data_IF_208750292511
#
_entry.id   IF_208750292511
#
_cell.length_a   1.000
_cell.length_b   1.000
_cell.length_c   1.000
_cell.angle_alpha   90.00
_cell.angle_beta   90.00
_cell.angle_gamma   90.00
#
_symmetry.space_group_name_H-M   'P 1'
#
loop_
_entity.id
_entity.type
_entity.pdbx_description
1 polymer ?
#
# COMPACT_ATOMS: atom_id res chain seq x y z
N UNK A 1 2.76 -54.04 0.80
CA UNK A 1 3.54 -54.77 2.01
C UNK A 1 3.41 -53.95 3.15
N UNK A 2 2.07 -53.29 3.53
CA UNK A 2 1.11 -53.90 4.93
C UNK A 2 2.16 -53.42 5.66
N UNK A 3 1.23 -52.67 6.94
CA UNK A 3 1.77 -51.82 8.47
C UNK A 3 0.84 -51.23 8.78
N UNK A 4 -0.23 -51.20 8.83
CA UNK A 4 -1.39 -50.04 9.64
C UNK A 4 -1.33 -50.86 11.12
N UNK A 5 -0.84 -50.08 11.84
CA UNK A 5 -1.00 -50.54 13.62
C UNK A 5 -2.33 -49.72 13.84
N UNK A 6 -3.41 -50.53 14.31
CA UNK A 6 -4.96 -49.57 14.66
C UNK A 6 -4.61 -49.40 16.45
N UNK A 7 -4.76 -48.08 16.52
CA UNK A 7 -5.09 -47.47 17.93
C UNK A 7 -6.29 -48.06 18.95
N UNK A 8 -5.60 -48.34 19.89
CA UNK A 8 -6.71 -48.63 21.08
C UNK A 8 -7.94 -48.29 21.03
N UNK A 9 -9.02 -48.35 21.73
CA UNK A 9 -10.67 -48.59 21.40
C UNK A 9 -10.14 -47.31 23.32
N UNK A 10 -9.57 -47.74 24.40
CA UNK A 10 -9.34 -47.43 25.56
C UNK A 10 -9.57 -46.16 26.29
N UNK A 11 -9.48 -45.10 25.50
CA UNK A 11 -9.36 -43.71 25.75
C UNK A 11 -10.67 -42.96 25.01
N UNK A 12 -11.87 -43.37 25.94
CA UNK A 12 -12.95 -42.50 25.90
C UNK A 12 -12.90 -42.24 26.99
N UNK A 13 -12.09 -40.85 27.92
CA UNK A 13 -13.08 -40.46 29.17
C UNK A 13 -13.97 -39.61 28.79
N UNK A 14 -14.90 -39.44 29.82
CA UNK A 14 -16.21 -38.44 29.43
C UNK A 14 -16.06 -38.13 30.65
N UNK A 15 -15.55 -36.50 30.50
CA UNK A 15 -15.45 -35.26 31.59
C UNK A 15 -15.30 -33.89 30.68
N UNK A 16 -17.22 -33.82 30.52
CA UNK A 16 -17.68 -32.66 29.80
C UNK A 16 -19.20 -32.71 30.23
N UNK A 17 -19.61 -32.64 31.56
CA UNK A 17 -21.02 -32.46 31.64
C UNK A 17 -21.43 -32.53 33.03
N UNK A 18 -21.11 -31.45 34.22
CA UNK A 18 -21.43 -31.34 35.44
C UNK A 18 -21.19 -29.93 36.13
N UNK A 19 -22.10 -29.31 35.34
CA UNK A 19 -22.26 -28.08 35.97
C UNK A 19 -23.16 -27.07 35.68
N UNK A 20 -24.62 -27.80 35.64
CA UNK A 20 -25.92 -27.05 35.60
C UNK A 20 -26.89 -28.48 35.73
N UNK A 21 -26.63 -28.63 37.05
CA UNK A 21 -28.44 -29.28 37.95
C UNK A 21 -28.17 -29.04 39.47
N UNK A 22 -28.21 -27.52 39.90
CA UNK A 22 -29.32 -27.26 40.65
C UNK A 22 -30.36 -27.10 40.69
N UNK A 23 -30.77 -28.17 41.70
CA UNK A 23 -32.61 -28.49 41.65
C UNK A 23 -33.25 -27.42 42.56
N UNK A 24 -34.40 -27.55 41.55
CA UNK A 24 -35.43 -26.69 42.10
C UNK A 24 -35.36 -26.02 43.54
N UNK A 25 -35.44 -26.65 44.76
CA UNK A 25 -35.34 -26.65 46.04
C UNK A 25 -33.66 -25.63 46.28
N UNK A 26 -33.11 -26.12 45.43
CA UNK A 26 -31.23 -25.21 46.00
C UNK A 26 -31.93 -23.48 45.65
N UNK A 27 -32.44 -23.50 44.50
CA UNK A 27 -32.99 -22.27 43.87
C UNK A 27 -33.59 -21.22 44.87
N UNK A 28 -34.82 -22.22 45.34
CA UNK A 28 -35.82 -21.33 46.38
C UNK A 28 -34.73 -21.02 47.68
N UNK A 29 -33.95 -21.71 47.80
CA UNK A 29 -33.18 -21.62 49.69
C UNK A 29 -32.13 -20.33 49.16
N UNK A 30 -31.67 -20.43 47.91
CA UNK A 30 -30.78 -18.87 47.52
C UNK A 30 -31.81 -17.91 47.48
N UNK A 31 -32.80 -17.95 46.68
CA UNK A 31 -33.42 -16.79 46.82
C UNK A 31 -33.98 -16.04 47.99
N UNK A 32 -34.51 -17.07 49.02
CA UNK A 32 -35.00 -16.87 50.48
C UNK A 32 -33.74 -15.85 51.49
N UNK A 33 -32.47 -16.47 51.41
CA UNK A 33 -31.50 -16.10 51.83
C UNK A 33 -31.30 -14.25 51.11
N UNK A 34 -31.50 -14.15 49.71
CA UNK A 34 -31.63 -12.54 49.84
C UNK A 34 -32.37 -11.78 50.15
N UNK A 35 -33.54 -12.07 50.90
CA UNK A 35 -34.78 -11.64 51.34
C UNK A 35 -34.33 -11.13 52.87
N UNK A 36 -33.71 -11.34 53.47
CA UNK A 36 -33.41 -10.85 54.99
C UNK A 36 -32.28 -9.65 55.13
N UNK A 37 -33.05 -8.73 55.12
CA UNK A 37 -31.89 -7.39 54.85
C UNK A 37 -31.04 -6.70 55.83
N UNK A 38 -30.48 -8.27 56.91
CA UNK A 38 -29.76 -8.21 57.93
C UNK A 38 -28.55 -8.73 57.60
N UNK A 39 -28.35 -9.98 56.64
CA UNK A 39 -27.61 -10.84 56.36
C UNK A 39 -26.19 -10.18 55.34
N UNK A 40 -26.82 -8.93 55.02
CA UNK A 40 -25.63 -8.75 53.67
C UNK A 40 -24.39 -8.05 54.47
N UNK A 41 -24.42 -7.20 55.52
CA UNK A 41 -23.01 -6.59 56.50
C UNK A 41 -22.48 -7.66 56.68
N UNK A 42 -22.91 -8.67 57.22
CA UNK A 42 -22.72 -10.01 58.32
C UNK A 42 -21.78 -11.00 56.89
N UNK A 43 -22.24 -10.78 55.80
CA UNK A 43 -21.65 -11.74 54.92
C UNK A 43 -20.41 -11.12 53.83
N UNK A 44 -20.17 -9.71 54.07
CA UNK A 44 -19.17 -9.19 53.44
C UNK A 44 -18.28 -8.99 54.43
N UNK A 45 -18.59 -8.57 55.65
CA UNK A 45 -17.53 -8.85 56.47
C UNK A 45 -16.98 -10.25 57.00
N UNK A 46 -17.63 -11.22 56.82
CA UNK A 46 -17.06 -12.43 56.47
C UNK A 46 -15.91 -13.40 54.65
N UNK A 47 -16.58 -12.18 54.30
CA UNK A 47 -15.86 -12.95 53.29
C UNK A 47 -14.50 -11.59 53.16
N UNK A 48 -14.26 -10.71 53.77
CA UNK A 48 -13.08 -9.76 53.95
C UNK A 48 -12.16 -10.02 55.09
N UNK A 49 -12.81 -11.07 55.84
CA UNK A 49 -11.94 -12.37 57.06
C UNK A 49 -11.33 -13.45 56.36
N UNK A 50 -11.79 -14.11 55.29
CA UNK A 50 -11.52 -15.26 54.56
C UNK A 50 -10.35 -15.01 53.33
N UNK A 51 -9.70 -13.66 53.28
CA UNK A 51 -8.29 -13.65 52.44
C UNK A 51 -7.05 -13.46 53.15
N UNK A 52 -6.71 -14.57 53.79
CA UNK A 52 -5.15 -14.61 54.82
C UNK A 52 -4.92 -14.99 53.22
N UNK A 53 -3.59 -13.64 53.05
CA UNK A 53 -2.06 -13.56 52.34
C UNK A 53 -2.38 -14.52 51.18
N UNK A 54 -2.83 -14.35 49.71
CA UNK A 54 -2.26 -14.59 48.67
C UNK A 54 -2.55 -13.30 47.70
N UNK A 55 -1.22 -12.18 48.47
CA UNK A 55 -0.69 -11.55 47.45
C UNK A 55 -0.04 -12.50 46.60
N UNK A 56 -0.22 -12.74 45.47
CA UNK A 56 -0.52 -13.50 44.88
C UNK A 56 0.41 -12.15 44.17
N UNK A 57 2.18 -12.11 44.13
CA UNK A 57 2.93 -11.17 43.35
C UNK A 57 2.16 -11.91 41.82
N UNK A 58 1.60 -11.43 41.43
CA UNK A 58 1.46 -10.99 39.80
C UNK A 58 2.76 -11.19 39.11
N UNK A 59 3.97 -11.54 39.38
CA UNK A 59 4.84 -11.52 38.74
C UNK A 59 4.33 -10.93 37.30
N UNK A 60 4.21 -9.81 36.83
CA UNK A 60 3.98 -9.54 35.78
C UNK A 60 5.24 -9.99 35.17
N UNK A 61 5.06 -11.31 34.65
CA UNK A 61 5.80 -11.84 33.27
C UNK A 61 6.79 -10.53 32.51
N UNK A 62 7.53 -10.59 32.80
CA UNK A 62 8.33 -9.60 32.22
C UNK A 62 7.75 -9.81 31.03
N UNK A 63 7.65 -8.73 29.75
CA UNK A 63 6.89 -8.88 28.34
C UNK A 63 8.52 -9.52 27.77
N UNK A 64 8.55 -10.79 27.68
CA UNK A 64 9.88 -11.49 26.82
C UNK A 64 10.46 -10.71 25.61
N UNK A 65 11.86 -10.02 25.92
CA UNK A 65 11.99 -9.56 25.44
C UNK A 65 12.08 -9.71 23.86
N UNK A 66 11.71 -8.26 22.68
CA UNK A 66 11.13 -8.70 21.35
C UNK A 66 11.91 -9.72 20.38
N UNK A 67 11.54 -10.66 19.63
CA UNK A 67 12.51 -11.68 19.25
C UNK A 67 13.30 -11.38 17.76
N UNK A 68 14.32 -11.01 17.39
CA UNK A 68 14.57 -10.97 16.12
C UNK A 68 14.82 -12.17 14.77
N UNK A 69 14.35 -12.35 14.35
CA UNK A 69 14.53 -13.86 13.41
C UNK A 69 14.94 -13.68 12.22
N UNK A 70 16.16 -13.82 12.27
CA UNK A 70 16.89 -14.08 10.88
C UNK A 70 16.49 -13.91 9.46
N UNK A 71 15.51 -14.78 9.22
CA UNK A 71 14.62 -15.09 7.96
C UNK A 71 13.59 -14.06 7.63
N UNK A 72 13.37 -13.05 8.71
CA UNK A 72 12.52 -12.13 8.48
C UNK A 72 13.29 -11.24 8.40
N UNK A 73 14.54 -10.86 8.30
CA UNK A 73 16.08 -9.71 8.46
C UNK A 73 15.69 -10.23 7.00
N UNK A 74 16.61 -10.90 7.02
CA UNK A 74 17.13 -11.76 5.36
C UNK A 74 15.40 -11.44 4.05
N UNK A 75 14.48 -11.70 4.69
CA UNK A 75 13.48 -11.28 3.88
C UNK A 75 13.18 -9.62 3.81
N UNK A 76 13.11 -9.02 4.65
CA UNK A 76 13.26 -8.06 4.78
C UNK A 76 13.73 -6.84 3.88
N UNK A 77 15.62 -7.15 3.84
CA UNK A 77 16.46 -6.76 2.83
C UNK A 77 16.34 -7.17 1.56
N UNK A 78 15.78 -8.21 1.07
CA UNK A 78 15.42 -8.86 -0.18
C UNK A 78 14.45 -8.09 -0.56
N UNK A 79 13.41 -8.01 -0.12
CA UNK A 79 12.39 -6.75 -0.12
C UNK A 79 12.65 -5.33 -0.63
N UNK A 80 13.40 -4.77 0.35
CA UNK A 80 14.19 -3.84 -0.07
C UNK A 80 14.45 -3.35 -1.05
N UNK A 81 15.61 -4.25 -1.66
CA UNK A 81 16.07 -4.56 -2.76
C UNK A 81 15.57 -4.70 -4.06
N UNK A 82 14.40 -5.57 -3.81
CA UNK A 82 13.18 -5.73 -4.70
C UNK A 82 12.60 -4.63 -5.13
N UNK A 83 11.76 -3.80 -4.37
CA UNK A 83 11.61 -2.49 -4.02
C UNK A 83 12.00 -1.63 -4.94
N UNK A 84 13.83 -0.98 -4.75
CA UNK A 84 13.97 -0.67 -5.41
C UNK A 84 14.69 -0.79 -6.50
N UNK A 85 14.59 -2.22 -7.40
CA UNK A 85 14.65 -2.96 -8.57
C UNK A 85 13.67 -2.60 -9.45
N UNK A 86 12.11 -2.83 -8.73
CA UNK A 86 11.22 -2.18 -9.55
C UNK A 86 10.75 -0.21 -9.57
N UNK A 87 11.78 0.54 -8.83
CA UNK A 87 11.48 1.15 -9.27
C UNK A 87 12.87 2.49 -10.06
N UNK A 88 14.24 2.09 -9.82
CA UNK A 88 14.89 2.64 -10.40
C UNK A 88 14.99 2.01 -11.77
N UNK A 89 15.46 0.80 -11.81
CA UNK A 89 15.56 -0.12 -13.26
C UNK A 89 14.17 -0.33 -14.08
N UNK A 90 13.02 -0.52 -13.24
CA UNK A 90 11.43 -1.15 -13.22
C UNK A 90 10.46 -0.07 -13.99
N UNK A 91 10.41 1.08 -13.28
CA UNK A 91 9.67 2.18 -13.50
C UNK A 91 10.36 2.87 -14.63
N UNK A 92 11.65 3.97 -14.50
CA UNK A 92 12.52 4.02 -15.56
C UNK A 92 11.96 3.25 -17.13
N UNK A 93 12.76 2.06 -16.91
CA UNK A 93 11.95 1.56 -18.38
C UNK A 93 11.03 1.59 -18.52
N UNK A 94 10.10 1.48 -18.11
CA UNK A 94 8.66 0.82 -18.06
C UNK A 94 8.02 2.37 -18.63
N UNK A 95 8.19 3.84 -18.17
CA UNK A 95 8.01 5.13 -18.50
C UNK A 95 9.07 5.27 -19.69
N UNK A 96 10.12 5.21 -19.48
CA UNK A 96 11.31 5.56 -20.91
C UNK A 96 10.52 5.14 -22.24
N UNK A 97 10.59 3.73 -22.17
CA UNK A 97 9.50 2.83 -23.16
C UNK A 97 8.55 3.46 -23.79
N UNK A 98 7.32 4.42 -23.21
CA UNK A 98 6.28 4.94 -23.30
C UNK A 98 6.49 6.78 -23.85
N UNK A 99 7.64 6.83 -23.35
CA UNK A 99 7.65 8.38 -23.90
C UNK A 99 8.08 8.78 -25.52
N UNK A 100 8.32 9.70 -26.02
CA UNK A 100 8.86 9.56 -27.60
C UNK A 100 10.52 9.82 -26.90
N UNK A 101 11.32 8.89 -28.84
CA UNK A 101 12.83 8.91 -28.43
C UNK A 101 13.41 10.44 -27.38
N UNK A 102 13.11 11.45 -27.98
CA UNK A 102 13.35 12.26 -27.46
C UNK A 102 13.41 12.83 -26.13
N UNK A 103 12.58 12.09 -25.23
CA UNK A 103 12.54 12.44 -23.90
C UNK A 103 12.98 11.36 -22.72
N UNK A 104 13.62 10.24 -23.43
CA UNK A 104 13.65 9.15 -22.51
C UNK A 104 14.87 9.20 -21.54
N UNK A 105 15.87 10.17 -21.96
CA UNK A 105 16.33 10.33 -20.92
C UNK A 105 16.17 11.18 -19.79
N UNK A 106 15.60 11.83 -19.94
CA UNK A 106 14.71 12.83 -18.96
C UNK A 106 13.78 12.33 -18.01
N UNK A 107 12.99 11.60 -18.93
CA UNK A 107 11.90 10.47 -17.72
C UNK A 107 12.61 9.71 -17.04
N UNK A 108 13.81 9.39 -17.28
CA UNK A 108 14.51 8.17 -16.40
C UNK A 108 14.97 9.17 -16.15
N UNK A 109 16.03 10.55 -15.59
CA UNK A 109 16.35 11.12 -14.89
C UNK A 109 15.60 11.68 -13.99
N UNK A 110 14.22 11.90 -14.08
CA UNK A 110 12.98 12.63 -13.13
C UNK A 110 13.05 11.25 -12.45
N UNK A 111 12.69 9.79 -12.67
CA UNK A 111 12.53 9.20 -11.67
C UNK A 111 13.64 8.82 -10.58
N UNK A 112 14.90 8.24 -11.20
CA UNK A 112 16.03 8.84 -10.29
C UNK A 112 16.26 9.54 -9.30
N UNK A 113 16.18 10.94 -9.87
CA UNK A 113 16.46 11.90 -8.83
C UNK A 113 14.97 11.87 -8.07
N UNK A 114 13.44 12.06 -8.08
CA UNK A 114 12.86 11.96 -7.00
C UNK A 114 12.99 10.89 -6.30
N UNK A 115 13.23 9.74 -6.48
CA UNK A 115 13.27 8.62 -5.66
C UNK A 115 14.61 9.17 -4.91
N UNK A 116 15.91 9.50 -5.15
CA UNK A 116 17.02 9.86 -4.40
C UNK A 116 16.65 11.01 -3.75
N UNK A 117 16.05 11.80 -4.12
CA UNK A 117 15.53 13.40 -3.10
C UNK A 117 14.56 12.79 -1.74
N UNK A 118 13.85 11.86 -2.37
CA UNK A 118 12.57 11.36 -1.13
C UNK A 118 13.55 10.14 -0.35
N UNK A 119 13.79 9.78 -1.12
CA UNK A 119 14.87 8.43 0.04
C UNK A 119 15.68 9.53 1.47
N UNK A 120 16.19 10.54 0.81
CA UNK A 120 17.38 11.60 1.63
C UNK A 120 16.16 12.39 2.63
N UNK A 121 14.92 13.06 2.60
CA UNK A 121 14.10 13.65 3.06
C UNK A 121 13.28 12.93 4.00
N UNK A 122 14.01 11.05 3.49
CA UNK A 122 13.26 10.26 4.56
C UNK A 122 13.97 10.20 5.90
N UNK A 123 14.89 10.27 5.52
CA UNK A 123 16.06 10.04 6.45
C UNK A 123 16.03 11.57 7.34
N UNK A 124 15.85 12.19 6.80
CA UNK A 124 16.28 13.87 7.46
C UNK A 124 14.50 13.73 8.45
N UNK A 125 13.87 14.09 7.82
CA UNK A 125 12.58 14.03 8.38
C UNK A 125 11.19 13.12 7.87
N UNK A 126 11.28 12.75 7.38
CA UNK A 126 10.50 11.58 6.34
C UNK A 126 9.85 10.67 7.52
N UNK A 127 10.83 9.85 7.90
CA UNK A 127 10.61 8.72 8.66
C UNK A 127 9.86 9.14 9.80
N UNK A 128 10.11 10.52 10.87
CA UNK A 128 9.97 10.35 12.16
C UNK A 128 8.32 10.70 12.03
N UNK A 129 8.33 11.82 10.71
CA UNK A 129 6.51 12.58 10.49
C UNK A 129 6.07 11.11 10.14
N UNK A 130 5.75 10.12 9.85
CA UNK A 130 5.32 8.72 9.40
C UNK A 130 5.07 8.25 10.36
N UNK A 131 6.14 7.80 11.07
CA UNK A 131 5.84 6.17 12.05
C UNK A 131 6.76 7.11 13.48
N UNK A 132 7.00 8.00 13.42
CA UNK A 132 7.35 8.81 15.18
C UNK A 132 5.94 9.24 15.85
N UNK A 133 6.00 8.71 17.00
CA UNK A 133 4.97 9.15 17.65
C UNK A 133 4.39 10.45 17.44
N UNK A 134 3.10 10.61 17.99
CA UNK A 134 2.39 12.02 18.13
C UNK A 134 1.00 11.76 17.30
N UNK A 135 0.21 12.76 16.83
CA UNK A 135 -1.26 12.71 16.71
C UNK A 135 -1.51 11.29 15.28
N UNK A 136 -2.94 11.84 15.62
CA UNK A 136 -3.52 11.01 14.71
C UNK A 136 -3.13 11.40 12.70
N UNK A 137 -3.09 12.11 12.69
CA UNK A 137 -2.45 12.51 11.15
C UNK A 137 -1.14 12.75 10.76
N UNK A 138 -0.30 12.97 11.86
CA UNK A 138 1.13 13.24 11.35
C UNK A 138 1.88 12.81 12.94
N UNK A 139 3.52 11.86 12.75
CA UNK A 139 4.09 12.26 13.07
C UNK A 139 4.79 13.34 14.07
N UNK A 140 5.79 13.34 15.49
CA UNK A 140 6.47 14.25 15.82
C UNK A 140 8.23 14.54 15.12
N UNK A 141 8.88 15.14 15.81
CA UNK A 141 9.86 15.16 15.32
C UNK A 141 11.01 14.36 16.06
N UNK A 142 10.60 13.55 17.01
CA UNK A 142 11.69 12.76 17.78
C UNK A 142 12.50 12.35 17.29
N UNK A 143 12.26 11.68 15.58
CA UNK A 143 13.80 10.73 15.06
C UNK A 143 13.76 11.79 13.97
N UNK A 144 14.14 13.01 13.88
CA UNK A 144 14.86 13.65 13.18
C UNK A 144 16.31 13.15 12.70
N UNK A 145 16.47 13.13 11.39
CA UNK A 145 17.97 12.27 11.17
C UNK A 145 18.18 10.91 11.16
N UNK A 146 16.91 10.74 11.84
CA UNK A 146 17.19 9.01 12.58
C UNK A 146 18.01 8.98 13.90
N UNK A 147 17.49 10.38 14.72
CA UNK A 147 18.00 10.56 15.93
C UNK A 147 17.45 9.28 16.99
N UNK A 148 18.18 8.70 17.48
CA UNK A 148 17.86 7.93 18.38
C UNK A 148 17.47 6.01 18.37
N UNK A 149 17.56 6.17 16.53
CA UNK A 149 17.55 5.04 16.10
C UNK A 149 18.93 4.38 15.96
N UNK A 150 19.36 2.82 16.67
CA UNK A 150 20.65 3.16 16.83
C UNK A 150 20.91 1.07 15.70
N UNK A 151 21.51 0.35 15.88
CA UNK A 151 21.67 -1.10 15.94
C UNK A 151 20.91 -2.17 16.42
N UNK A 152 20.87 -1.31 17.81
CA UNK A 152 19.49 -1.83 18.72
C UNK A 152 18.06 -1.81 18.82
N UNK A 153 17.98 -0.66 18.56
CA UNK A 153 16.37 -0.02 18.05
C UNK A 153 15.58 -0.81 17.10
N UNK A 154 14.66 -1.22 18.00
CA UNK A 154 13.56 -2.56 17.05
C UNK A 154 12.17 -1.97 16.06
N UNK A 155 11.46 -2.17 15.56
CA UNK A 155 10.37 -2.19 15.19
C UNK A 155 9.63 -3.16 15.21
N UNK A 156 8.14 -2.71 15.74
CA UNK A 156 7.86 -3.66 15.64
C UNK A 156 7.13 -4.28 14.34
N UNK A 157 7.03 -6.15 14.15
CA UNK A 157 6.03 -6.45 13.30
C UNK A 157 4.24 -6.45 13.40
N UNK A 158 3.77 -7.29 12.75
CA UNK A 158 2.11 -7.83 13.15
C UNK A 158 1.94 -9.07 13.96
N UNK A 159 3.28 -9.75 14.73
CA UNK A 159 2.93 -10.37 15.37
C UNK A 159 3.19 -10.16 16.51
N UNK A 160 2.92 -10.26 17.61
CA UNK A 160 2.86 -10.04 19.19
C UNK A 160 4.57 -10.61 19.59
N UNK A 161 5.40 -9.58 20.10
CA UNK A 161 6.83 -10.23 20.65
C UNK A 161 7.54 -10.16 19.41
N UNK A 162 7.51 -9.92 18.25
CA UNK A 162 8.13 -10.44 16.46
C UNK A 162 8.59 -8.91 16.33
N UNK A 163 10.24 -8.88 15.90
CA UNK A 163 10.51 -7.32 15.90
C UNK A 163 11.73 -7.11 14.60
N UNK A 164 11.94 -6.24 14.21
CA UNK A 164 12.86 -6.06 13.04
C UNK A 164 13.55 -5.14 13.50
N UNK A 165 15.13 -5.22 13.37
CA UNK A 165 16.07 -4.24 13.20
C UNK A 165 15.27 -2.91 12.93
N UNK A 166 15.72 -1.74 13.72
CA UNK A 166 14.38 -0.62 12.95
C UNK A 166 15.25 -0.16 11.82
N UNK A 167 16.27 -0.28 11.53
CA UNK A 167 16.88 0.25 10.19
C UNK A 167 16.79 -0.75 8.89
N UNK A 168 16.36 -1.49 9.07
CA UNK A 168 15.56 -1.98 7.89
C UNK A 168 14.48 -1.94 7.64
N UNK A 169 13.16 -1.45 8.82
CA UNK A 169 11.94 -1.20 8.74
C UNK A 169 12.22 0.72 8.14
N UNK A 170 12.81 0.93 8.09
CA UNK A 170 13.33 2.75 7.52
C UNK A 170 13.98 2.65 6.58
N UNK A 171 14.69 1.19 6.43
CA UNK A 171 14.94 0.93 4.71
C UNK A 171 14.16 0.77 3.69
N UNK A 172 13.13 -0.43 3.88
CA UNK A 172 12.04 -0.88 3.38
C UNK A 172 10.94 0.56 3.27
N UNK A 173 10.66 1.16 4.10
CA UNK A 173 9.58 2.40 3.56
C UNK A 173 10.19 3.03 3.27
N UNK A 174 11.34 3.38 3.37
CA UNK A 174 11.76 4.63 2.34
C UNK A 174 11.87 4.40 0.64
N UNK A 175 11.80 2.69 0.58
CA UNK A 175 11.36 2.59 -0.82
C UNK A 175 9.99 2.93 -1.60
N UNK A 176 9.31 2.80 -0.55
CA UNK A 176 7.51 3.01 -0.84
C UNK A 176 7.76 4.58 -0.78
N UNK A 177 7.98 5.14 0.06
CA UNK A 177 8.19 7.23 -0.18
C UNK A 177 8.58 7.06 -1.36
N UNK A 178 9.90 6.88 -1.85
CA UNK A 178 10.27 6.95 -3.27
C UNK A 178 10.09 6.71 -4.60
N UNK A 179 9.16 5.46 -4.50
CA UNK A 179 8.90 4.95 -5.71
C UNK A 179 7.07 6.04 -5.68
N UNK A 180 6.26 5.97 -4.57
CA UNK A 180 5.49 7.40 -4.63
C UNK A 180 5.38 8.26 -5.50
N UNK A 181 6.68 9.04 -5.27
CA UNK A 181 6.68 10.23 -5.67
C UNK A 181 7.56 9.97 -7.59
N UNK A 182 8.00 9.19 -7.52
CA UNK A 182 8.64 8.90 -8.85
C UNK A 182 7.09 8.37 -9.84
N UNK A 183 6.22 7.77 -9.29
CA UNK A 183 4.76 7.47 -10.20
C UNK A 183 4.82 8.58 -11.30
N UNK A 184 4.49 9.54 -9.79
CA UNK A 184 3.74 11.11 -10.82
C UNK A 184 4.25 11.67 -11.88
N UNK A 185 5.79 11.45 -12.13
CA UNK A 185 6.18 11.81 -12.94
C UNK A 185 5.79 11.67 -14.42
N UNK A 186 5.15 10.54 -14.36
CA UNK A 186 4.56 9.76 -15.81
C UNK A 186 3.21 10.64 -16.36
N UNK A 187 2.88 11.76 -15.59
CA UNK A 187 1.47 12.10 -15.82
C UNK A 187 1.69 13.41 -16.50
N UNK A 188 2.55 14.03 -16.49
CA UNK A 188 3.36 15.39 -17.19
C UNK A 188 4.96 14.84 -18.31
N UNK A 189 5.08 14.12 -18.13
CA UNK A 189 5.97 13.73 -18.61
C UNK A 189 6.04 14.56 -19.77
N UNK A 190 7.53 14.47 -20.53
CA UNK A 190 7.73 15.60 -21.71
C UNK A 190 7.78 17.20 -22.06
N UNK A 191 7.24 17.44 -20.81
CA UNK A 191 6.81 18.75 -20.97
C UNK A 191 6.90 19.44 -19.66
N UNK A 192 7.66 19.19 -18.27
CA UNK A 192 7.72 19.69 -17.23
C UNK A 192 8.56 20.22 -17.08
N UNK A 193 9.43 21.40 -16.54
CA UNK A 193 10.84 22.01 -15.93
C UNK A 193 11.40 20.75 -14.86
N UNK A 194 12.53 20.21 -14.63
CA UNK A 194 13.02 19.04 -13.86
C UNK A 194 12.94 19.48 -12.60
N UNK A 195 13.56 20.81 -12.62
CA UNK A 195 13.64 21.71 -10.95
C UNK A 195 12.58 21.95 -10.45
N UNK A 196 11.06 22.20 -11.32
CA UNK A 196 9.72 21.66 -11.16
C UNK A 196 9.13 20.58 -10.50
N UNK A 197 10.13 19.45 -10.92
CA UNK A 197 9.53 18.19 -10.64
C UNK A 197 10.10 18.29 -9.20
N UNK A 198 11.42 18.54 -8.87
CA UNK A 198 12.34 18.01 -7.42
C UNK A 198 11.21 18.83 -6.71
N UNK A 199 11.24 20.16 -6.99
CA UNK A 199 10.41 21.01 -6.14
C UNK A 199 8.98 20.37 -5.63
N UNK A 200 8.56 20.31 -6.36
CA UNK A 200 6.89 19.65 -6.48
C UNK A 200 7.17 18.50 -5.62
N UNK A 201 8.22 17.60 -5.48
CA UNK A 201 7.92 16.33 -5.36
C UNK A 201 8.66 16.27 -3.76
N UNK A 202 9.25 17.39 -3.53
CA UNK A 202 9.54 17.50 -1.53
C UNK A 202 8.27 18.20 -1.50
N UNK A 203 7.65 19.24 -1.61
CA UNK A 203 6.88 19.79 -1.29
C UNK A 203 5.20 18.59 -1.10
N UNK A 204 4.94 17.77 -1.73
CA UNK A 204 3.79 16.79 -2.08
C UNK A 204 4.33 15.54 -0.98
N UNK A 205 5.62 15.20 -1.48
CA UNK A 205 6.02 14.12 -0.04
C UNK A 205 5.82 14.72 1.07
N UNK A 206 6.26 16.14 1.38
CA UNK A 206 6.08 16.43 3.35
C UNK A 206 4.53 16.62 3.34
N UNK A 207 3.64 17.01 2.15
CA UNK A 207 2.22 17.55 2.74
C UNK A 207 1.12 16.86 2.46
N UNK A 208 1.67 15.40 1.47
CA UNK A 208 0.56 14.88 1.11
C UNK A 208 0.81 13.10 1.64
N UNK A 209 2.33 12.90 1.22
CA UNK A 209 2.72 11.52 1.49
C UNK A 209 2.50 11.16 2.82
N UNK A 210 3.08 12.08 3.07
CA UNK A 210 3.75 11.35 4.93
C UNK A 210 2.16 11.43 5.95
N UNK A 211 1.49 12.52 5.99
CA UNK A 211 0.06 12.63 6.45
C UNK A 211 -0.93 10.98 5.77
N UNK A 212 -0.76 10.76 4.85
CA UNK A 212 -1.68 10.04 4.24
C UNK A 212 -0.57 8.55 4.92
N UNK A 213 0.24 8.17 4.52
CA UNK A 213 1.08 7.23 5.42
C UNK A 213 1.01 7.14 6.92
N UNK A 214 1.20 8.19 7.70
CA UNK A 214 1.19 8.44 9.00
C UNK A 214 -0.70 7.95 9.26
N UNK A 215 -1.39 8.28 8.65
CA UNK A 215 -2.89 8.29 9.06
C UNK A 215 -3.38 6.73 8.95
N UNK A 216 -2.49 5.74 8.11
CA UNK A 216 -3.04 4.62 7.43
C UNK A 216 -2.00 3.38 7.92
N UNK A 217 -0.92 3.58 8.12
CA UNK A 217 -0.07 2.82 8.24
C UNK A 217 0.74 2.82 9.79
N UNK A 218 0.43 3.94 10.36
CA UNK A 218 1.18 4.26 11.87
C UNK A 218 0.49 3.35 12.83
N UNK A 219 -0.40 2.91 12.84
CA UNK A 219 -0.81 1.46 14.11
C UNK A 219 -2.12 2.21 14.43
N UNK A 220 -2.70 1.88 15.62
CA UNK A 220 -3.55 2.18 16.24
C UNK A 220 -3.88 3.62 16.68
N UNK A 221 -2.51 4.33 16.56
CA UNK A 221 -3.11 5.96 16.61
C UNK A 221 -3.58 6.51 15.67
N UNK A 222 -2.85 5.95 14.30
CA UNK A 222 -3.16 6.67 12.91
C UNK A 222 -4.88 6.59 12.79
N UNK A 223 -5.03 8.09 12.23
CA UNK A 223 -6.50 7.74 11.98
C UNK A 223 -7.36 7.11 11.28
N UNK A 224 -6.79 6.39 9.71
CA UNK A 224 -7.62 5.59 9.25
C UNK A 224 -7.17 4.12 9.52
N UNK A 225 -6.49 3.56 9.96
CA UNK A 225 -6.14 2.91 11.03
C UNK A 225 -7.20 2.45 12.22
N UNK A 226 -6.97 3.46 12.59
CA UNK A 226 -8.29 3.22 13.83
C UNK A 226 -9.51 3.29 13.55
N UNK A 227 -10.24 3.70 12.28
CA UNK A 227 -11.28 3.41 11.58
C UNK A 227 -11.65 2.24 11.00
N UNK A 228 -10.15 0.96 10.86
CA UNK A 228 -10.33 -0.09 9.96
C UNK A 228 -10.12 0.14 8.54
N UNK A 229 -9.27 0.69 8.46
CA UNK A 229 -8.98 1.08 6.78
C UNK A 229 -8.10 -0.13 6.97
N UNK A 230 -8.08 -1.01 5.82
CA UNK A 230 -7.43 -1.88 5.18
C UNK A 230 -6.39 -1.16 4.17
N UNK A 231 -5.09 -1.25 3.94
CA UNK A 231 -4.35 -0.81 2.95
C UNK A 231 -2.99 -1.50 3.02
N UNK A 232 -2.86 -3.11 2.77
CA UNK A 232 -1.94 -4.08 3.34
C UNK A 232 -0.57 -2.87 2.38
N UNK A 233 0.03 -2.95 1.54
CA UNK A 233 0.68 -2.49 0.58
C UNK A 233 0.58 -1.01 -0.11
N UNK A 234 -0.48 -0.32 0.00
CA UNK A 234 -0.49 0.92 -0.19
C UNK A 234 -1.19 1.03 -1.57
N UNK A 235 -2.16 0.73 -1.67
CA UNK A 235 -3.61 1.32 -2.16
C UNK A 235 -4.12 2.74 -2.40
N UNK A 236 -4.19 3.26 -1.09
CA UNK A 236 -4.07 4.65 -0.70
C UNK A 236 -2.97 5.31 -0.70
N UNK A 237 -2.35 4.98 0.17
CA UNK A 237 -1.00 5.26 0.55
C UNK A 237 -0.50 5.65 -0.69
N UNK A 238 -0.18 5.07 -1.55
CA UNK A 238 1.08 4.98 -2.79
C UNK A 238 0.13 5.22 -4.39
N UNK A 239 -0.67 4.10 -4.17
CA UNK A 239 -1.32 4.59 -5.97
C UNK A 239 -2.48 5.37 -5.73
N UNK A 240 -3.75 5.22 -4.97
CA UNK A 240 -4.62 6.70 -5.13
C UNK A 240 -4.00 8.31 -5.36
N UNK A 241 -3.23 7.89 -4.32
CA UNK A 241 -2.04 9.11 -3.97
C UNK A 241 -1.50 9.57 -4.93
N UNK A 242 -0.80 8.63 -5.45
CA UNK A 242 0.10 9.29 -7.06
C UNK A 242 -0.56 9.26 -7.99
N UNK A 243 -1.92 8.85 -8.36
CA UNK A 243 -2.62 9.15 -9.40
C UNK A 243 -3.69 10.12 -9.18
N UNK A 244 -3.73 10.31 -7.80
CA UNK A 244 -4.75 11.99 -7.85
C UNK A 244 -3.77 13.22 -7.94
N UNK A 245 -2.43 13.07 -7.36
CA UNK A 245 -1.61 13.89 -7.71
C UNK A 245 -1.15 13.96 -9.04
N UNK A 246 -0.82 13.01 -10.20
CA UNK A 246 -0.40 13.08 -11.53
C UNK A 246 -1.72 13.63 -12.18
N UNK A 247 -2.80 13.52 -11.69
CA UNK A 247 -4.17 13.58 -12.55
C UNK A 247 -3.74 15.54 -12.48
N UNK A 248 -3.82 15.89 -11.54
CA UNK A 248 -3.93 17.40 -10.67
C UNK A 248 -2.27 18.05 -11.71
N UNK A 249 -1.80 17.44 -11.88
CA UNK A 249 -0.04 17.92 -12.89
C UNK A 249 -0.45 18.03 -14.36
N UNK A 250 -1.33 17.42 -14.62
CA UNK A 250 -1.51 17.03 -15.86
C UNK A 250 -2.47 17.83 -16.51
N UNK A 251 -3.45 18.67 -15.19
CA UNK A 251 -4.34 19.83 -15.86
C UNK A 251 -3.35 21.11 -15.75
N UNK A 252 -2.63 21.07 -14.37
CA UNK A 252 -2.01 21.98 -14.04
C UNK A 252 -0.88 22.39 -15.12
N UNK A 253 0.47 21.84 -15.26
CA UNK A 253 1.44 21.71 -16.18
C UNK A 253 0.71 21.92 -17.99
N UNK A 254 -0.73 21.23 -18.41
CA UNK A 254 -1.51 21.27 -19.46
C UNK A 254 -0.52 20.23 -20.42
N UNK A 255 -1.30 20.29 -21.07
CA UNK A 255 -1.28 19.39 -22.68
C UNK A 255 -0.14 19.86 -23.53
N UNK A 256 0.68 18.28 -24.10
CA UNK A 256 1.74 18.30 -24.69
C UNK A 256 1.57 19.43 -26.18
N UNK A 257 2.18 19.58 -26.75
CA UNK A 257 2.25 19.97 -27.90
C UNK A 257 1.89 19.18 -28.91
N UNK A 258 0.69 19.25 -29.78
CA UNK A 258 0.48 18.48 -30.66
C UNK A 258 -0.50 17.88 -29.82
N UNK A 259 -0.81 17.30 -28.85
CA UNK A 259 -1.83 16.83 -27.94
C UNK A 259 -3.08 16.59 -29.05
N UNK A 260 -3.89 15.58 -29.33
CA UNK A 260 -4.68 15.16 -29.90
C UNK A 260 -5.39 16.07 -31.32
N UNK A 261 -3.71 15.89 -31.84
CA UNK A 261 -3.62 16.63 -33.09
C UNK A 261 -2.58 15.93 -33.98
N UNK A 262 -1.26 15.72 -32.57
CA UNK A 262 -0.40 14.43 -33.54
C UNK A 262 -0.48 12.78 -32.66
N UNK A 263 0.02 12.24 -33.59
CA UNK A 263 0.33 10.72 -32.58
C UNK A 263 1.13 10.99 -31.93
N UNK A 264 1.32 10.63 -30.50
CA UNK A 264 2.27 10.52 -29.51
C UNK A 264 2.37 9.27 -29.34
N UNK A 265 3.21 8.43 -30.28
CA UNK A 265 3.45 6.93 -29.33
C UNK A 265 4.31 6.31 -28.73
N UNK A 266 4.22 5.83 -28.11
CA UNK A 266 6.02 5.15 -27.17
C UNK A 266 6.59 4.85 -28.42
N UNK A 267 8.13 5.07 -28.25
CA UNK A 267 8.76 4.94 -29.07
C UNK A 267 9.76 3.49 -28.97
N UNK A 268 9.57 2.73 -28.05
CA UNK A 268 9.78 1.45 -27.52
C UNK A 268 9.48 0.56 -26.61
N UNK A 269 8.15 -0.27 -27.53
CA UNK A 269 7.52 -1.25 -26.64
C UNK A 269 7.86 -2.30 -25.55
N UNK A 270 9.39 -2.74 -26.34
CA UNK A 270 9.90 -3.81 -25.51
C UNK A 270 10.88 -3.22 -24.17
N UNK A 271 10.62 -1.64 -24.24
CA UNK A 271 11.31 -1.15 -23.09
C UNK A 271 10.19 -1.10 -21.95
N UNK A 272 9.06 -1.24 -22.73
CA UNK A 272 8.06 -0.94 -21.64
C UNK A 272 7.72 -1.92 -20.89
N UNK A 273 7.84 -3.04 -22.06
CA UNK A 273 7.62 -4.67 -21.47
C UNK A 273 8.58 -5.21 -20.77
N UNK A 274 9.81 -4.90 -20.29
CA UNK A 274 10.97 -5.16 -19.64
C UNK A 274 10.57 -4.05 -18.87
N UNK A 275 10.34 -3.13 -18.40
CA UNK A 275 10.34 -2.41 -17.00
C UNK A 275 8.71 -2.74 -16.02
N UNK A 276 7.84 -3.49 -16.88
CA UNK A 276 6.88 -4.08 -16.35
C UNK A 276 6.88 -5.09 -16.05
N UNK A 277 7.87 -5.99 -16.50
CA UNK A 277 8.69 -7.02 -16.32
C UNK A 277 9.27 -7.03 -14.58
N UNK A 278 10.31 -5.91 -14.65
CA UNK A 278 10.67 -5.67 -13.57
C UNK A 278 9.93 -5.02 -12.36
N UNK A 279 8.79 -4.57 -12.69
CA UNK A 279 8.08 -4.41 -11.55
C UNK A 279 7.08 -5.46 -11.46
N UNK A 280 6.72 -6.23 -12.52
CA UNK A 280 5.82 -7.59 -11.81
C UNK A 280 6.81 -7.98 -10.69
N UNK A 281 8.46 -8.32 -10.79
CA UNK A 281 9.27 -9.15 -10.03
C UNK A 281 9.56 -8.69 -8.84
N UNK A 282 9.99 -6.96 -8.47
CA UNK A 282 9.68 -5.91 -7.73
C UNK A 282 8.81 -5.84 -7.08
N UNK A 283 7.44 -6.40 -7.15
CA UNK A 283 6.04 -6.15 -6.53
C UNK A 283 6.12 -7.24 -5.47
N UNK A 284 6.83 -8.67 -5.54
CA UNK A 284 6.65 -9.38 -4.77
C UNK A 284 7.33 -8.63 -3.08
N UNK A 285 8.31 -7.96 -3.50
CA UNK A 285 8.90 -7.57 -2.46
C UNK A 285 8.17 -6.35 -1.72
N UNK A 286 7.56 -5.48 -3.01
CA UNK A 286 6.70 -5.10 -2.11
C UNK A 286 5.21 -4.95 -1.82
N UNK A 287 4.55 -5.85 -2.01
CA UNK A 287 3.31 -6.52 -1.26
C UNK A 287 3.91 -7.54 -0.52
N UNK A 288 4.33 -8.71 -0.59
CA UNK A 288 4.57 -10.01 0.55
C UNK A 288 5.55 -9.14 1.46
N UNK A 289 6.34 -8.55 0.96
CA UNK A 289 7.59 -7.52 2.17
C UNK A 289 6.60 -6.94 3.08
N UNK A 290 5.42 -6.10 2.57
CA UNK A 290 4.43 -5.24 3.68
C UNK A 290 3.75 -6.28 4.47
N UNK A 291 4.20 -7.81 4.96
CA UNK A 291 3.65 -8.40 5.88
C UNK A 291 4.49 -8.42 6.60
N UNK A 292 6.27 -7.78 6.77
CA UNK A 292 7.11 -7.39 7.94
C UNK A 292 7.87 -8.82 8.33
N UNK A 293 7.16 -10.09 7.71
CA UNK A 293 7.62 -11.42 8.10
C UNK A 293 7.40 -12.23 7.17
N UNK A 294 8.49 -13.27 6.98
CA UNK A 294 8.46 -14.40 6.54
C UNK A 294 7.51 -15.77 6.60
N UNK A 295 6.48 -15.46 7.02
CA UNK A 295 5.53 -15.99 7.41
C UNK A 295 4.39 -16.58 6.10
N UNK A 296 3.37 -17.44 6.63
CA UNK A 296 2.13 -17.84 6.16
C UNK A 296 1.39 -16.09 5.47
N UNK A 297 1.62 -15.29 5.94
CA UNK A 297 1.05 -14.24 5.33
C UNK A 297 2.01 -13.28 4.23
N UNK A 298 2.86 -13.30 4.74
CA UNK A 298 3.71 -13.10 3.39
C UNK A 298 3.20 -14.42 2.32
N UNK A 299 3.67 -15.40 2.24
CA UNK A 299 3.24 -16.36 1.21
C UNK A 299 1.90 -16.02 0.13
N UNK A 300 0.74 -15.94 1.39
CA UNK A 300 -0.42 -15.36 0.62
C UNK A 300 -0.06 -14.30 -0.03
N UNK A 301 -0.23 -13.30 0.40
CA UNK A 301 0.66 -11.88 -0.30
C UNK A 301 1.37 -11.86 -1.75
N UNK A 302 2.16 -13.29 -1.90
CA UNK A 302 2.76 -13.43 -2.88
C UNK A 302 2.47 -14.04 -4.13
N UNK A 303 1.23 -15.05 -3.40
CA UNK A 303 0.54 -15.99 -4.35
C UNK A 303 -0.77 -14.74 -5.18
N UNK A 304 -1.19 -14.44 -4.24
CA UNK A 304 -2.22 -13.27 -4.71
C UNK A 304 -1.57 -12.26 -5.43
N UNK A 305 -0.45 -11.69 -5.52
CA UNK A 305 0.22 -10.67 -5.95
C UNK A 305 0.08 -11.21 -8.04
N UNK A 306 0.78 -12.65 -7.69
CA UNK A 306 0.79 -13.36 -9.09
C UNK A 306 -0.41 -13.49 -9.45
N UNK A 307 -1.53 -14.11 -8.67
CA UNK A 307 -2.69 -14.84 -9.38
C UNK A 307 -3.39 -13.48 -9.93
N UNK A 308 -3.68 -12.38 -9.41
CA UNK A 308 -4.25 -11.21 -9.63
C UNK A 308 -3.77 -10.25 -10.62
N UNK A 309 -2.51 -10.39 -11.23
CA UNK A 309 -1.58 -9.69 -12.01
C UNK A 309 -1.57 -10.40 -13.22
N UNK A 310 -2.11 -11.52 -13.06
CA UNK A 310 -2.17 -12.51 -14.59
C UNK A 310 -3.52 -13.01 -14.94
N UNK A 311 -4.23 -12.65 -13.72
CA UNK A 311 -5.53 -12.15 -14.13
C UNK A 311 -6.01 -11.03 -14.92
N UNK A 312 -5.80 -9.70 -14.76
CA UNK A 312 -5.70 -8.45 -14.99
C UNK A 312 -5.05 -8.50 -16.63
N UNK A 313 -3.96 -9.18 -16.52
CA UNK A 313 -3.08 -9.08 -17.85
C UNK A 313 -3.84 -9.92 -19.19
N UNK A 314 -4.93 -11.22 -18.55
CA UNK A 314 -5.24 -11.79 -19.65
C UNK A 314 -6.86 -11.08 -19.82
N UNK A 315 -7.36 -10.39 -18.95
CA UNK A 315 -8.24 -9.36 -18.75
C UNK A 315 -8.38 -8.01 -19.93
N UNK A 316 -7.23 -7.53 -19.36
CA UNK A 316 -7.17 -6.28 -20.60
C UNK A 316 -7.08 -6.68 -21.85
N UNK A 317 -6.07 -7.97 -22.44
CA UNK A 317 -6.11 -8.17 -23.42
C UNK A 317 -7.03 -8.25 -24.14
N UNK A 318 -8.14 -9.48 -23.38
CA UNK A 318 -9.22 -9.97 -24.06
C UNK A 318 -10.23 -8.58 -24.16
N UNK A 319 -10.42 -7.45 -23.63
CA UNK A 319 -11.20 -6.59 -23.63
C UNK A 319 -10.72 -5.46 -24.70
N UNK A 320 -9.77 -5.38 -24.73
CA UNK A 320 -8.37 -4.65 -26.15
C UNK A 320 -9.04 -5.00 -27.16
N UNK A 321 -8.93 -6.68 -27.26
CA UNK A 321 -8.94 -7.29 -28.34
C UNK A 321 -10.69 -7.64 -28.81
N UNK A 322 -11.85 -7.47 -28.09
CA UNK A 322 -13.26 -7.03 -27.64
C UNK A 322 -13.34 -5.82 -28.50
N UNK A 323 -12.82 -4.78 -28.21
CA UNK A 323 -12.73 -3.19 -28.00
C UNK A 323 -12.17 -2.68 -29.50
N UNK A 324 -10.82 -3.10 -29.64
CA UNK A 324 -9.91 -3.02 -30.77
C UNK A 324 -9.32 -3.83 -32.09
N UNK A 325 -10.36 -5.30 -31.71
CA UNK A 325 -10.03 -5.75 -32.44
C UNK A 325 -8.55 -7.05 -32.21
N UNK A 326 -7.66 -6.36 -31.82
CA UNK A 326 -6.70 -7.28 -31.50
C UNK A 326 -5.83 -6.85 -30.40
N UNK A 327 -5.27 -7.60 -29.65
CA UNK A 327 -4.70 -7.23 -28.05
C UNK A 327 -3.33 -7.20 -28.41
N UNK A 328 -3.04 -6.15 -27.59
CA UNK A 328 -0.99 -5.36 -27.66
C UNK A 328 -0.32 -5.54 -26.94
N UNK A 329 1.06 -6.00 -27.36
CA UNK A 329 1.79 -5.93 -26.26
C UNK A 329 2.07 -4.71 -24.86
N UNK A 330 1.40 -3.42 -25.54
CA UNK A 330 1.74 -2.47 -25.19
C UNK A 330 -0.17 -2.07 -23.76
N UNK A 331 -0.89 -3.08 -24.08
CA UNK A 331 -1.95 -3.42 -23.30
C UNK A 331 -1.44 -4.62 -22.15
N UNK A 332 -1.35 -5.83 -22.69
CA UNK A 332 -0.35 -6.84 -21.92
C UNK A 332 0.38 -6.44 -20.95
N UNK A 333 1.10 -5.12 -20.89
CA UNK A 333 1.86 -4.25 -20.05
C UNK A 333 1.52 -3.37 -19.00
N UNK A 334 0.63 -2.59 -19.76
CA UNK A 334 -0.12 -2.06 -19.11
C UNK A 334 -1.44 -2.78 -18.20
N UNK A 335 -1.99 -4.19 -18.65
CA UNK A 335 -2.77 -5.06 -17.81
C UNK A 335 -2.13 -5.60 -16.47
N UNK A 336 -0.94 -5.70 -16.73
CA UNK A 336 0.77 -6.28 -15.81
C UNK A 336 0.23 -5.03 -14.64
N UNK A 337 0.25 -3.98 -15.07
CA UNK A 337 0.46 -3.10 -13.61
C UNK A 337 0.00 -2.46 -13.11
N UNK A 338 -1.98 -2.50 -14.00
CA UNK A 338 -3.24 -2.53 -13.29
C UNK A 338 -3.54 -3.66 -12.43
N UNK A 339 -3.20 -4.78 -12.62
CA UNK A 339 -3.43 -6.24 -11.94
C UNK A 339 -2.93 -5.93 -10.10
N UNK A 340 -1.31 -5.77 -10.63
CA UNK A 340 -0.09 -5.08 -9.14
C UNK A 340 -0.80 -4.14 -8.83
N UNK A 341 -1.32 -3.11 -8.86
CA UNK A 341 -1.85 -2.12 -8.49
C UNK A 341 -3.23 -2.37 -7.89
N UNK A 342 -3.98 -2.99 -8.59
CA UNK A 342 -5.40 -3.40 -7.60
C UNK A 342 -5.08 -4.27 -5.77
N UNK A 343 -4.11 -5.06 -6.73
CA UNK A 343 -4.27 -6.42 -5.43
C UNK A 343 -3.19 -5.47 -4.15
N UNK A 344 -2.49 -4.86 -4.70
CA UNK A 344 -1.80 -3.96 -3.61
C UNK A 344 -2.66 -3.50 -2.46
N UNK A 345 -3.73 -3.35 -1.98
CA UNK A 345 -4.17 -2.79 -0.30
C UNK A 345 -4.75 -3.94 -0.40
N UNK A 346 -5.12 -5.21 -1.01
CA UNK A 346 -5.68 -6.78 -0.17
C UNK A 346 -4.97 -7.93 -0.38
N UNK A 347 -3.56 -8.03 -0.90
CA UNK A 347 -2.84 -8.96 -1.21
C UNK A 347 -2.53 -10.01 0.17
N UNK A 348 -2.86 -9.19 1.10
CA UNK A 348 -2.56 -9.91 2.54
C UNK A 348 -3.40 -10.68 3.06
N UNK A 349 -4.94 -10.40 2.41
CA UNK A 349 -6.05 -10.12 3.47
C UNK A 349 -7.00 -10.88 2.33
N UNK A 350 -7.01 -11.22 0.83
CA UNK A 350 -8.33 -11.76 0.13
C UNK A 350 -7.27 -13.35 0.07
N UNK A 351 -8.69 -13.68 -0.20
CA UNK A 351 -8.51 -15.44 -0.48
C UNK A 351 -8.29 -15.51 -2.31
N UNK A 352 -7.62 -16.48 -2.56
CA UNK A 352 -6.68 -16.93 -4.15
C UNK A 352 -7.60 -16.13 -5.12
N UNK A 353 -9.00 -16.67 -4.98
CA UNK A 353 -10.73 -16.21 -5.85
C UNK A 353 -10.70 -15.09 -5.72
N UNK A 354 -10.39 -14.13 -4.27
CA UNK A 354 -10.63 -13.29 -4.61
C UNK A 354 -9.43 -11.80 -5.22
N UNK A 355 -8.17 -12.49 -4.94
CA UNK A 355 -7.00 -11.69 -6.04
C UNK A 355 -7.61 -12.05 -7.35
N UNK A 356 -7.59 -13.11 -8.29
CA UNK A 356 -8.36 -13.31 -9.61
C UNK A 356 -9.80 -12.69 -10.12
N UNK A 357 -10.34 -12.40 -8.77
CA UNK A 357 -11.98 -11.21 -9.09
C UNK A 357 -11.23 -9.88 -9.66
N UNK A 358 -10.47 -9.58 -8.32
CA UNK A 358 -9.91 -7.92 -8.13
C UNK A 358 -9.16 -7.84 -9.12
N UNK A 359 -7.96 -8.61 -9.87
CA UNK A 359 -7.14 -8.71 -11.30
C UNK A 359 -8.56 -8.28 -12.60
N UNK A 360 -8.79 -9.45 -12.63
CA UNK A 360 -9.73 -9.18 -13.99
C UNK A 360 -10.90 -8.51 -13.82
N UNK A 361 -10.90 -7.62 -12.86
CA UNK A 361 -11.80 -6.33 -12.65
C UNK A 361 -11.45 -5.20 -12.92
N UNK A 362 -9.90 -4.98 -12.42
CA UNK A 362 -9.10 -3.58 -12.61
C UNK A 362 -8.40 -3.84 -13.88
N UNK A 363 -8.20 -5.13 -14.40
CA UNK A 363 -7.59 -5.70 -15.88
C UNK A 363 -8.50 -4.97 -16.82
N UNK A 364 -9.86 -5.09 -16.92
CA UNK A 364 -10.99 -5.04 -17.45
C UNK A 364 -11.15 -3.48 -17.44
N UNK A 365 -11.27 -2.45 -16.31
CA UNK A 365 -11.45 -1.32 -16.30
C UNK A 365 -10.62 -0.29 -16.47
N UNK A 366 -9.51 -0.64 -16.00
CA UNK A 366 -8.41 0.07 -16.40
C UNK A 366 -8.10 0.77 -17.98
N UNK A 367 -8.62 -0.40 -18.67
CA UNK A 367 -8.72 -0.47 -20.58
C UNK A 367 -10.18 1.12 -20.76
N UNK A 368 -10.89 1.04 -20.11
CA UNK A 368 -11.78 2.37 -20.30
C UNK A 368 -11.26 3.91 -19.19
N UNK A 369 -10.03 3.43 -18.39
CA UNK A 369 -9.40 4.22 -17.57
C UNK A 369 -8.71 4.98 -18.19
N UNK A 370 -7.89 4.39 -19.24
CA UNK A 370 -6.46 4.63 -19.96
C UNK A 370 -7.38 5.44 -21.34
N UNK A 371 -8.69 4.80 -21.50
CA UNK A 371 -9.37 5.62 -23.17
C UNK A 371 -10.32 6.59 -22.68
N UNK A 372 -11.60 5.98 -21.82
CA UNK A 372 -12.56 6.83 -21.76
C UNK A 372 -12.72 7.14 -20.55
N UNK A 373 -12.48 7.09 -19.89
CA UNK A 373 -11.95 7.66 -18.28
C UNK A 373 -11.57 9.58 -18.73
N UNK A 374 -9.55 9.47 -19.55
CA UNK A 374 -9.16 10.00 -20.05
C UNK A 374 -9.80 10.90 -20.60
N UNK A 375 -10.27 10.83 -21.57
CA UNK A 375 -11.15 11.64 -22.91
C UNK A 375 -12.37 12.22 -22.00
N UNK A 376 -13.00 11.79 -21.14
CA UNK A 376 -13.85 12.21 -20.28
C UNK A 376 -13.71 13.58 -19.26
N UNK A 377 -12.68 12.98 -18.77
CA UNK A 377 -11.73 14.19 -17.83
C UNK A 377 -10.76 15.45 -18.86
N UNK A 378 -10.87 14.95 -20.04
CA UNK A 378 -10.15 15.68 -20.93
C UNK A 378 -8.43 16.11 -20.42
N UNK A 379 -7.95 15.13 -19.83
CA UNK A 379 -6.46 15.58 -19.38
C UNK A 379 -5.60 14.71 -19.96
N UNK A 380 -4.43 15.36 -19.98
CA UNK A 380 -3.66 14.46 -20.90
C UNK A 380 -2.24 13.89 -19.74
N UNK A 381 -3.10 13.20 -19.37
CA UNK A 381 -2.21 12.23 -18.48
C UNK A 381 -1.01 11.22 -19.11
N UNK A 382 -0.12 11.80 -19.07
CA UNK A 382 1.09 11.72 -20.43
C UNK A 382 1.03 9.81 -20.63
N UNK A 383 1.74 9.13 -19.34
CA UNK A 383 1.81 7.69 -19.31
C UNK A 383 0.75 7.11 -18.55
N UNK A 384 -0.61 7.61 -18.47
CA UNK A 384 -1.97 6.87 -17.90
C UNK A 384 -1.80 7.06 -16.62
N UNK A 385 -0.99 7.40 -15.85
CA UNK A 385 -0.87 7.20 -14.55
C UNK A 385 -2.36 7.24 -13.32
N UNK A 386 -3.21 8.47 -13.47
CA UNK A 386 -4.41 8.35 -13.18
C UNK A 386 -5.15 7.48 -13.30
N UNK A 387 -5.31 6.79 -14.69
CA UNK A 387 -6.05 5.96 -15.52
C UNK A 387 -5.46 4.21 -15.12
N UNK A 388 -4.35 4.29 -14.59
CA UNK A 388 -3.85 2.71 -14.42
C UNK A 388 -3.93 3.12 -12.50
N UNK A 389 -2.85 4.03 -11.97
CA UNK A 389 -2.62 3.62 -10.20
C UNK A 389 -3.50 4.47 -9.33
N UNK A 390 -4.57 5.71 -10.26
CA UNK A 390 -5.55 6.02 -9.61
C UNK A 390 -7.14 5.09 -9.40
N UNK A 391 -7.42 4.98 -10.62
CA UNK A 391 -8.35 4.16 -10.68
C UNK A 391 -8.54 2.70 -10.49
N UNK A 392 -7.29 2.08 -10.73
CA UNK A 392 -6.48 0.59 -10.46
C UNK A 392 -6.62 0.76 -8.68
N UNK A 393 -6.39 2.03 -8.33
CA UNK A 393 -5.85 2.01 -6.64
C UNK A 393 -7.47 1.91 -5.86
N UNK A 394 -8.33 3.00 -6.14
CA UNK A 394 -9.73 2.70 -6.34
C UNK A 394 -10.65 1.65 -6.41
N UNK A 395 -10.50 1.14 -7.20
CA UNK A 395 -11.07 -0.31 -7.24
C UNK A 395 -10.50 -1.14 -6.52
N UNK A 396 -9.06 -1.58 -6.34
CA UNK A 396 -8.52 -2.59 -5.35
C UNK A 396 -8.69 -2.08 -3.77
N UNK A 397 -8.71 -0.57 -3.44
CA UNK A 397 -9.38 -0.27 -2.05
C UNK A 397 -10.21 -1.59 -1.66
N UNK A 398 -11.84 -0.34 -2.90
CA UNK A 398 -13.14 -0.45 -2.68
C UNK A 398 -13.48 -2.32 -2.46
N UNK A 399 -12.66 -3.19 -3.56
CA UNK A 399 -12.79 -4.71 -3.11
C UNK A 399 -12.06 -5.42 -2.05
N UNK A 400 -11.40 -4.35 -1.61
CA UNK A 400 -10.72 -5.25 -0.21
C UNK A 400 -11.37 -4.73 0.86
N UNK A 401 -12.43 -4.46 0.82
CA UNK A 401 -13.88 -4.53 1.40
C UNK A 401 -14.94 -5.55 1.37
N UNK A 402 -14.69 -5.77 -0.04
CA UNK A 402 -15.18 -6.90 -0.15
C UNK A 402 -15.01 -8.68 0.18
N UNK A 403 -13.66 -8.43 -0.41
CA UNK A 403 -13.19 -9.73 -0.61
C UNK A 403 -12.12 -10.43 0.29
N UNK A 404 -11.90 -9.05 1.63
CA UNK A 404 -11.44 -10.11 2.70
C UNK A 404 -12.18 -10.45 3.68
N UNK A 405 -13.68 -10.58 3.23
CA UNK A 405 -15.06 -11.16 3.86
C UNK A 405 -14.34 -12.97 3.95
N UNK A 406 -14.54 -13.55 5.32
CA UNK A 406 -14.48 -15.13 5.48
C UNK A 406 -15.02 -15.93 4.42
N UNK A 407 -16.65 -15.66 3.94
CA UNK A 407 -17.56 -16.20 3.24
C UNK A 407 -17.03 -16.42 1.80
N UNK A 408 -15.97 -15.02 1.38
CA UNK A 408 -15.20 -15.27 -0.17
C UNK A 408 -13.79 -15.77 -0.05
N UNK A 409 -13.52 -15.85 1.47
CA UNK A 409 -12.22 -16.77 1.28
C UNK A 409 -11.24 -16.10 1.69
N UNK A 410 -11.82 -14.59 2.12
CA UNK A 410 -10.61 -13.82 2.98
C UNK A 410 -10.40 -14.30 4.47
N UNK A 411 -9.50 -13.31 4.58
CA UNK A 411 -8.79 -13.55 6.36
C UNK A 411 -9.55 -12.63 7.15
N UNK A 412 -10.78 -11.96 6.72
CA UNK A 412 -11.39 -11.39 8.02
C UNK A 412 -11.62 -11.98 9.42
N UNK A 413 -12.16 -11.27 10.27
CA UNK A 413 -12.70 -12.03 11.53
C UNK A 413 -13.96 -12.45 11.15
N UNK A 414 -14.66 -13.34 11.95
CA UNK A 414 -15.56 -14.07 12.04
C UNK A 414 -16.90 -13.64 11.53
N UNK A 415 -17.01 -12.32 12.30
CA UNK A 415 -18.01 -11.14 12.49
C UNK A 415 -17.93 -10.17 11.05
N UNK A 416 -16.93 -10.43 9.95
CA UNK A 416 -16.78 -9.38 9.45
C UNK A 416 -18.16 -8.85 8.68
N UNK A 417 -18.49 -7.44 8.60
CA UNK A 417 -19.47 -7.14 7.61
C UNK A 417 -19.02 -6.39 6.39
N UNK A 418 -19.33 -6.78 5.16
CA UNK A 418 -18.56 -6.17 4.01
C UNK A 418 -19.31 -5.09 3.83
N UNK A 419 -20.64 -4.62 4.15
CA UNK A 419 -21.35 -3.44 4.00
C UNK A 419 -20.07 -2.03 4.96
N UNK A 420 -20.22 -2.83 6.31
CA UNK A 420 -18.90 -2.06 7.31
C UNK A 420 -18.21 -1.73 6.50
N UNK A 421 -17.02 -2.57 6.15
CA UNK A 421 -15.86 -2.35 5.56
C UNK A 421 -15.89 -1.57 4.30
N UNK A 422 -16.45 -2.14 3.48
CA UNK A 422 -16.86 -1.37 1.86
C UNK A 422 -16.83 0.18 2.62
N UNK A 423 -17.65 0.32 3.44
CA UNK A 423 -18.25 2.22 4.26
C UNK A 423 -16.69 2.62 4.22
N UNK A 424 -15.71 1.77 4.92
CA UNK A 424 -14.21 2.40 5.94
C UNK A 424 -13.42 2.77 4.74
N UNK A 425 -13.48 2.13 3.60
CA UNK A 425 -12.51 1.75 2.12
C UNK A 425 -12.89 3.23 1.21
N UNK A 426 -14.32 3.23 1.71
CA UNK A 426 -14.87 4.61 0.63
C UNK A 426 -14.31 5.76 1.59
N UNK A 427 -14.54 6.05 2.98
CA UNK A 427 -13.83 6.82 3.80
C UNK A 427 -12.24 7.33 2.82
N UNK A 428 -11.32 5.94 3.25
CA UNK A 428 -9.82 5.78 3.17
C UNK A 428 -9.55 6.61 1.80
N UNK A 429 -10.45 6.20 0.56
CA UNK A 429 -9.90 6.40 -0.99
C UNK A 429 -10.26 8.12 -0.86
N UNK A 430 -11.50 8.33 -0.44
CA UNK A 430 -12.64 9.59 -0.42
C UNK A 430 -11.29 11.13 0.25
N UNK A 431 -10.73 10.20 1.58
CA UNK A 431 -9.85 11.26 2.26
C UNK A 431 -8.63 11.87 1.60
N UNK A 432 -8.05 10.04 1.01
CA UNK A 432 -6.44 10.50 -0.01
C UNK A 432 -6.99 10.92 -1.10
N UNK A 433 -7.96 11.20 -1.78
CA UNK A 433 -8.66 11.83 -3.13
C UNK A 433 -8.67 13.14 -3.13
N UNK A 434 -9.67 13.72 -1.81
CA UNK A 434 -9.33 14.97 -1.35
C UNK A 434 -8.27 15.75 -0.89
N UNK A 435 -7.00 15.03 0.24
CA UNK A 435 -6.45 15.24 0.74
C UNK A 435 -4.85 15.53 -0.53
N UNK A 436 -4.77 14.36 -1.27
CA UNK A 436 -3.91 14.57 -2.34
C UNK A 436 -3.84 15.80 -3.18
N UNK A 437 -5.13 15.69 -3.39
CA UNK A 437 -5.90 16.89 -4.90
C UNK A 437 -5.69 18.13 -3.90
N UNK A 438 -5.93 18.73 -3.12
CA UNK A 438 -5.98 19.75 -2.47
C UNK A 438 -3.96 20.61 -2.05
N UNK A 439 -3.34 18.94 -1.39
CA UNK A 439 -2.36 19.43 -1.51
C UNK A 439 -1.18 19.58 -2.61
N UNK A 440 -1.80 18.65 -4.24
CA UNK A 440 -1.39 18.74 -4.87
C UNK A 440 -1.16 20.23 -5.84
N UNK A 441 -2.89 20.60 -6.09
CA UNK A 441 -2.92 21.98 -6.48
C UNK A 441 -2.20 23.03 -5.67
N UNK A 442 -2.00 23.14 -4.34
CA UNK A 442 -1.36 24.42 -3.50
C UNK A 442 -0.04 24.14 -3.94
N UNK A 443 0.96 22.80 -4.28
CA UNK A 443 2.03 22.40 -4.30
C UNK A 443 2.66 22.94 -5.90
N UNK A 444 1.81 22.56 -6.74
CA UNK A 444 1.77 23.22 -7.97
C UNK A 444 1.51 24.51 -8.52
N UNK A 445 0.96 25.25 -7.19
CA UNK A 445 0.91 26.40 -7.75
C UNK A 445 1.86 27.46 -7.32
N UNK A 446 2.63 26.89 -6.12
CA UNK A 446 3.92 27.08 -5.47
C UNK A 446 5.10 27.20 -6.14
N UNK A 447 5.06 25.92 -7.29
CA UNK A 447 6.06 25.73 -8.02
C UNK A 447 5.93 26.53 -9.30
N UNK A 448 4.65 26.64 -9.54
CA UNK A 448 4.46 27.84 -10.68
C UNK A 448 5.03 29.28 -10.19
N UNK A 449 4.97 29.55 -9.12
CA UNK A 449 4.80 30.78 -8.72
C UNK A 449 6.71 31.45 -8.61
N UNK A 450 7.28 30.00 -8.01
CA UNK A 450 8.56 30.04 -7.67
C UNK A 450 9.82 29.81 -9.36
N UNK A 451 9.43 28.93 -9.77
CA UNK A 451 10.24 28.42 -10.28
C UNK A 451 9.90 27.91 -11.87
N UNK A 452 8.59 28.07 -12.36
CA UNK A 452 7.78 27.78 -13.13
C UNK A 452 7.54 26.24 -14.01
N UNK A 453 6.42 25.95 -13.93
CA UNK A 453 5.99 24.63 -14.51
C UNK A 453 6.50 24.06 -15.64
N UNK A 454 6.55 24.90 -16.87
CA UNK A 454 6.44 24.49 -17.77
C UNK A 454 7.62 24.75 -18.81
N UNK A 455 8.35 23.80 -19.72
CA UNK A 455 9.02 24.45 -20.12
C UNK A 455 8.81 25.31 -21.90
N UNK A 456 9.35 25.89 -22.25
CA UNK A 456 9.23 26.42 -23.52
C UNK A 456 8.96 25.73 -24.59
N UNK A 457 7.98 25.67 -25.66
CA UNK A 457 7.02 25.41 -26.60
C UNK A 457 8.68 24.74 -27.72
N UNK A 458 9.55 25.69 -27.66
CA UNK A 458 10.60 25.21 -28.99
C UNK A 458 11.08 23.81 -27.95
N UNK A 459 11.59 24.19 -26.57
CA UNK A 459 12.34 22.82 -25.70
C UNK A 459 11.59 21.76 -26.07
N UNK A 460 10.12 21.80 -26.27
CA UNK A 460 9.49 20.90 -25.85
C UNK A 460 9.24 19.78 -27.46
N UNK A 461 9.42 20.79 -28.42
CA UNK A 461 9.27 20.08 -29.14
C UNK A 461 10.79 19.45 -30.27
N UNK A 462 11.63 20.29 -29.43
CA UNK A 462 13.31 19.78 -29.76
C UNK A 462 13.46 18.39 -28.60
N UNK A 463 13.21 18.57 -27.46
CA UNK A 463 13.04 17.17 -26.97
C UNK A 463 13.92 17.16 -25.56
N UNK A 464 13.56 16.91 -24.07
CA UNK A 464 14.09 17.42 -22.97
C UNK A 464 15.09 16.60 -22.81
N UNK A 465 15.80 15.52 -23.42
CA UNK A 465 17.08 14.99 -23.02
C UNK A 465 17.86 15.71 -23.94
N UNK A 466 17.98 16.67 -24.81
CA UNK A 466 19.00 17.65 -25.17
C UNK A 466 18.73 18.71 -24.54
N UNK A 467 17.25 19.52 -24.41
CA UNK A 467 17.31 21.09 -23.79
C UNK A 467 17.48 20.85 -21.92
N UNK A 468 17.13 19.61 -21.44
CA UNK A 468 17.18 19.81 -20.08
C UNK A 468 18.63 19.74 -19.68
N UNK A 469 19.15 18.03 -20.10
CA UNK A 469 20.01 17.49 -19.55
C UNK A 469 21.29 17.14 -20.62
N UNK A 470 21.54 17.85 -21.66
CA UNK A 470 22.71 17.67 -22.78
C UNK A 470 22.78 16.87 -22.94
N UNK A 471 22.03 15.71 -23.14
CA UNK A 471 22.18 14.37 -23.68
C UNK A 471 21.09 13.82 -25.06
N UNK A 472 21.58 12.92 -25.24
CA UNK A 472 21.11 11.90 -26.40
C UNK A 472 20.73 10.56 -25.97
N UNK A 473 19.78 10.03 -25.75
CA UNK A 473 19.42 8.28 -25.74
C UNK A 473 20.54 7.64 -26.82
N UNK A 474 19.86 8.13 -27.91
CA UNK A 474 20.42 7.77 -28.88
C UNK A 474 21.18 8.65 -30.11
N UNK A 475 22.13 7.48 -30.95
CA UNK A 475 22.82 8.19 -31.94
C UNK A 475 22.58 8.77 -33.23
N UNK A 476 21.73 9.46 -33.38
CA UNK A 476 21.18 9.74 -34.60
C UNK A 476 21.84 9.67 -36.11
#
# INVERSE_FOLDING_TARGET
>A
MTGVEALDPRLRGDDGNRFWTLSLDDRHRIIEAFKRPRALPALIAMAALAIPGFALAQETAAAAAPVVDKGDVAWMLTSTLLVLLMTVPGLALFYGGLVRSKNVLSVLMQVLAVFSLIVLLWVAYGYTLAFGGGGAFIGTFDKLFLSGVTKETLAATFTAGVSLPEYVFVAFQSTFAGITGALIVGAFAERIRFRAVLLFSALWFTFAYLPIAHMVWYGPDGWLFAKGAIDFAGGTVVHINAGVAGLVGAYLVGRRVGYGREAIKPHNVTFTMIGASLLWVGWFGFNAGSNLEATAGAALAFLNTLLATAAAALAWSLVEAVVKGKPSMLGGASGVVAGLVAITPACGTVGPLGAIAIGAIAGALCVWGVTGLKRLLRADDALDVFGVHGLGGIIGALLTGVFTAPSLGGTGAADFSIAHQFGVQALSVGVTVVWSGVVSVLAFLIVKAVVGLRVAEEAEREGLDITSHGESAYES
#
